data_IF_305532710773
#
_entry.id   IF_305532710773
#
_cell.length_a   1.000
_cell.length_b   1.000
_cell.length_c   1.000
_cell.angle_alpha   90.00
_cell.angle_beta   90.00
_cell.angle_gamma   90.00
#
_symmetry.space_group_name_H-M   'P 1'
#
loop_
_entity.id
_entity.type
_entity.pdbx_description
1 polymer ?
#
# COMPACT_ATOMS: atom_id res chain seq x y z
N UNK A 1 29.12 -46.56 -13.56
CA UNK A 1 27.73 -46.71 -13.18
C UNK A 1 27.40 -45.05 -12.54
N UNK A 2 26.08 -44.70 -13.16
CA UNK A 2 25.64 -42.79 -12.91
C UNK A 2 24.62 -42.77 -13.20
N UNK A 3 23.98 -43.71 -12.98
CA UNK A 3 21.91 -43.41 -13.01
C UNK A 3 21.63 -43.15 -11.93
N UNK A 4 22.03 -42.84 -10.70
CA UNK A 4 21.15 -42.55 -9.81
C UNK A 4 20.94 -40.98 -9.40
N UNK A 5 21.59 -40.04 -10.17
CA UNK A 5 21.94 -38.50 -10.05
C UNK A 5 20.46 -37.76 -10.57
N UNK A 6 20.15 -38.44 -11.68
CA UNK A 6 18.67 -37.70 -12.55
C UNK A 6 17.39 -38.44 -12.27
N UNK A 7 17.42 -39.36 -11.23
CA UNK A 7 15.94 -39.83 -10.55
C UNK A 7 15.21 -38.86 -9.35
N UNK A 8 16.50 -38.12 -8.61
CA UNK A 8 16.22 -37.49 -7.35
C UNK A 8 16.04 -36.14 -7.70
N UNK A 9 16.60 -35.58 -8.99
CA UNK A 9 16.13 -34.28 -9.30
C UNK A 9 14.54 -34.21 -10.10
N UNK A 10 14.49 -35.45 -10.54
CA UNK A 10 12.66 -35.52 -11.04
C UNK A 10 11.94 -35.76 -9.82
N UNK A 11 12.06 -36.49 -9.06
CA UNK A 11 11.07 -36.24 -7.42
C UNK A 11 11.19 -35.48 -7.31
N UNK A 12 12.05 -34.46 -6.81
CA UNK A 12 11.82 -33.27 -6.09
C UNK A 12 11.11 -32.04 -6.92
N UNK A 13 11.29 -32.14 -8.15
CA UNK A 13 10.36 -31.40 -9.27
C UNK A 13 8.91 -31.98 -9.18
N UNK A 14 8.43 -33.03 -8.63
CA UNK A 14 7.12 -33.24 -8.65
C UNK A 14 6.38 -33.32 -7.79
N UNK A 15 7.32 -32.50 -6.62
CA UNK A 15 6.62 -32.18 -5.14
C UNK A 15 6.44 -30.38 -5.54
N UNK A 16 6.34 -30.51 -6.47
CA UNK A 16 5.42 -28.43 -6.55
C UNK A 16 5.30 -28.93 -5.15
N UNK A 17 5.45 -27.19 -4.36
CA UNK A 17 4.25 -27.31 -2.81
C UNK A 17 3.45 -26.61 -3.15
N UNK A 18 2.40 -27.42 -3.28
CA UNK A 18 0.49 -26.94 -3.37
C UNK A 18 0.81 -26.28 -2.50
N UNK A 19 0.72 -24.87 -2.94
CA UNK A 19 0.03 -23.76 -1.92
C UNK A 19 -1.24 -23.56 -2.24
N UNK A 20 -2.23 -24.25 -1.01
CA UNK A 20 -3.40 -23.59 -1.36
C UNK A 20 -4.15 -22.98 -1.95
N UNK A 21 -4.73 -22.43 -3.44
CA UNK A 21 -5.68 -21.20 -3.63
C UNK A 21 -6.32 -20.33 -2.80
N UNK A 22 -6.51 -20.86 -1.55
CA UNK A 22 -7.27 -19.62 -0.54
C UNK A 22 -6.02 -19.30 0.21
N UNK A 23 -4.98 -19.82 0.67
CA UNK A 23 -3.74 -19.05 0.98
C UNK A 23 -2.77 -17.93 0.19
N UNK A 24 -3.37 -18.34 -0.94
CA UNK A 24 -2.46 -17.58 -2.02
C UNK A 24 -3.24 -16.53 -2.54
N UNK A 25 -4.91 -16.43 -1.95
CA UNK A 25 -5.33 -15.16 -2.10
C UNK A 25 -5.59 -14.09 -0.39
N UNK A 26 -5.16 -15.46 0.47
CA UNK A 26 -5.22 -14.56 1.66
C UNK A 26 -3.72 -13.70 1.45
N UNK A 27 -3.12 -14.35 1.29
CA UNK A 27 -1.14 -13.50 1.62
C UNK A 27 -1.18 -12.48 -0.04
N UNK A 28 -2.04 -12.65 -1.07
CA UNK A 28 -2.24 -11.13 -1.94
C UNK A 28 -2.95 -10.33 -1.76
N UNK A 29 -3.83 -10.41 -0.23
CA UNK A 29 -4.69 -9.73 0.03
C UNK A 29 -4.16 -9.38 1.14
N UNK A 30 -3.81 -9.51 1.97
CA UNK A 30 -2.79 -9.19 2.70
C UNK A 30 -1.21 -8.10 2.40
N UNK A 31 -0.93 -8.46 1.98
CA UNK A 31 0.06 -7.58 0.91
C UNK A 31 -0.38 -6.62 0.65
N UNK A 32 -1.42 -6.51 -0.42
CA UNK A 32 -2.21 -5.34 -0.93
C UNK A 32 -2.62 -4.41 0.72
N UNK A 33 -3.21 -4.81 1.14
CA UNK A 33 -3.57 -4.19 2.34
C UNK A 33 -2.51 -3.72 2.82
N UNK A 34 -1.37 -4.14 3.70
CA UNK A 34 0.00 -3.82 3.80
C UNK A 34 0.28 -2.67 3.08
N UNK A 35 0.16 -2.55 1.70
CA UNK A 35 1.22 -1.98 0.57
C UNK A 35 0.58 -0.43 0.68
N UNK A 36 -0.86 -0.51 0.79
CA UNK A 36 -1.92 0.65 0.94
C UNK A 36 -2.07 1.24 2.36
N UNK A 37 -2.20 0.50 3.47
CA UNK A 37 -1.50 0.79 4.68
C UNK A 37 -0.54 1.75 4.69
N UNK A 38 0.82 1.21 4.62
CA UNK A 38 1.88 1.98 4.68
C UNK A 38 2.00 2.86 3.67
N UNK A 39 1.42 2.64 2.60
CA UNK A 39 1.72 4.08 1.50
C UNK A 39 0.72 5.78 2.79
N UNK A 40 -0.64 5.23 2.82
CA UNK A 40 -1.23 6.12 3.86
C UNK A 40 -0.76 6.80 5.41
N UNK A 41 0.55 5.55 5.27
CA UNK A 41 0.75 5.93 6.31
C UNK A 41 2.14 7.35 6.58
N UNK A 42 2.55 7.27 5.22
CA UNK A 42 3.56 7.98 4.43
C UNK A 42 2.92 9.58 4.35
N UNK A 43 1.94 9.13 3.51
CA UNK A 43 1.14 10.68 3.14
C UNK A 43 0.55 11.29 4.44
N UNK A 44 0.69 10.88 5.98
CA UNK A 44 -0.27 11.42 7.10
C UNK A 44 1.03 12.13 7.46
N UNK A 45 2.71 11.22 7.10
CA UNK A 45 3.86 11.81 7.64
C UNK A 45 4.16 12.90 6.45
N UNK A 46 4.24 12.73 5.52
CA UNK A 46 4.30 13.79 4.67
C UNK A 46 3.49 15.49 5.00
N UNK A 47 2.32 14.97 4.88
CA UNK A 47 0.86 16.32 5.34
C UNK A 47 1.51 16.64 6.77
N UNK A 48 1.65 15.97 7.94
CA UNK A 48 2.22 16.62 9.13
C UNK A 48 3.67 17.72 8.84
N UNK A 49 4.15 17.10 8.05
CA UNK A 49 5.67 17.15 7.92
C UNK A 49 5.03 18.98 6.93
N UNK A 50 4.79 18.95 6.23
CA UNK A 50 4.21 19.91 5.62
C UNK A 50 3.28 20.74 6.20
N UNK A 51 2.33 20.29 6.99
CA UNK A 51 1.24 21.40 7.94
C UNK A 51 2.78 22.54 9.11
N UNK A 52 4.17 21.72 9.52
CA UNK A 52 4.88 22.40 10.47
C UNK A 52 5.64 23.19 9.62
N UNK A 53 5.48 23.29 8.58
CA UNK A 53 6.58 24.22 7.61
C UNK A 53 5.81 25.67 8.03
N UNK A 54 7.43 26.61 8.06
CA UNK A 54 6.76 27.99 7.99
C UNK A 54 5.80 28.26 6.70
N UNK A 55 4.58 29.48 6.84
CA UNK A 55 3.39 29.85 6.64
C UNK A 55 4.00 30.38 5.17
N UNK A 56 5.37 31.40 5.23
CA UNK A 56 5.59 31.83 3.85
C UNK A 56 6.03 30.60 2.59
N UNK A 57 6.70 29.67 3.82
CA UNK A 57 6.93 28.33 2.55
C UNK A 57 5.67 27.75 2.12
N UNK A 58 4.54 27.32 3.33
CA UNK A 58 3.27 26.67 2.89
C UNK A 58 2.84 27.14 1.56
N UNK A 59 2.65 28.64 1.65
CA UNK A 59 2.37 29.16 1.03
C UNK A 59 2.59 29.19 -0.68
N UNK A 60 3.72 29.62 -0.54
CA UNK A 60 4.74 29.50 -2.01
C UNK A 60 4.47 28.03 -2.75
N UNK A 61 4.18 27.08 -1.89
CA UNK A 61 4.16 25.51 -2.29
C UNK A 61 2.58 25.52 -2.88
N UNK A 62 1.37 26.55 -2.38
CA UNK A 62 0.30 26.28 -2.80
C UNK A 62 -0.70 25.42 -2.00
N UNK A 63 0.37 25.00 -0.53
CA UNK A 63 -0.15 23.98 0.38
C UNK A 63 -0.92 24.95 1.45
N UNK A 64 -2.34 24.16 1.54
CA UNK A 64 -3.26 23.13 1.40
C UNK A 64 -3.58 22.93 0.33
N UNK A 65 -3.60 22.27 -1.02
CA UNK A 65 -4.31 22.46 -2.30
C UNK A 65 -5.58 22.53 -2.19
N UNK A 66 -6.13 23.83 -2.79
CA UNK A 66 -7.47 24.11 -2.88
C UNK A 66 -8.52 23.03 -2.56
N UNK A 67 -8.26 22.05 -3.63
CA UNK A 67 -8.84 20.64 -3.70
C UNK A 67 -9.04 19.93 -2.53
N UNK A 68 -7.88 19.65 -1.42
CA UNK A 68 -7.99 19.05 -0.16
C UNK A 68 -8.87 19.46 0.70
N UNK A 69 -9.09 20.72 0.01
CA UNK A 69 -10.30 21.16 1.73
C UNK A 69 -11.52 20.01 0.98
N UNK A 70 -11.86 18.69 1.77
CA UNK A 70 -12.89 17.78 1.78
C UNK A 70 -13.91 18.98 2.79
N UNK A 71 -14.97 19.39 1.86
CA UNK A 71 -16.04 19.99 2.93
C UNK A 71 -16.03 19.28 4.41
N UNK A 72 -15.46 20.62 4.91
CA UNK A 72 -15.90 19.64 6.50
C UNK A 72 -17.05 18.80 6.55
N UNK A 73 -17.06 17.68 7.23
CA UNK A 73 -18.34 17.01 8.07
C UNK A 73 -19.65 17.62 8.75
N UNK A 74 -20.36 18.60 7.74
CA UNK A 74 -20.89 19.93 8.77
C UNK A 74 -21.35 20.68 7.69
N UNK A 75 -20.62 21.01 6.74
CA UNK A 75 -20.69 22.46 6.17
C UNK A 75 -21.92 21.75 4.68
N UNK A 76 -22.99 21.33 5.27
CA UNK A 76 -24.60 21.32 4.16
C UNK A 76 -24.74 22.74 3.96
N UNK A 77 -24.67 23.00 2.64
CA UNK A 77 -24.47 24.09 2.31
C UNK A 77 -26.44 24.26 2.51
N UNK A 78 -26.42 25.79 3.40
CA UNK A 78 -27.39 25.85 3.69
C UNK A 78 -27.26 27.25 2.47
N UNK A 79 -27.37 27.34 1.90
CA UNK A 79 -27.90 28.12 0.35
C UNK A 79 -29.26 28.66 0.18
N UNK A 80 -29.92 29.32 0.90
CA UNK A 80 -31.36 29.50 0.54
C UNK A 80 -32.21 30.26 -0.87
#
# INVERSE_FOLDING_TARGET
>A
MSLQCKTLRSECAAHSSFIPDWLRKSIRSAVAFHSAWAYQKQIAKSRRMLENLPEHIRHDIGWPCIEDRLPAPGQNSRNK
#
